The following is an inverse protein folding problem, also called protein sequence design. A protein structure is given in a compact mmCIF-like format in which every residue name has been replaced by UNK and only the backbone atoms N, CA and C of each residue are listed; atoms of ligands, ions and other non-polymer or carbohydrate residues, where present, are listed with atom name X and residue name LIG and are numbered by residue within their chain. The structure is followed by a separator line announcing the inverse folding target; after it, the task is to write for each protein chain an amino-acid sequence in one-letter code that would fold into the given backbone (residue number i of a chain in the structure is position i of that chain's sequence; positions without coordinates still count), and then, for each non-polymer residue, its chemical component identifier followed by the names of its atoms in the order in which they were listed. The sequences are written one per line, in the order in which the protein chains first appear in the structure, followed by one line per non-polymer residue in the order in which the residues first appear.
data_IF_421234835724
#
_entry.id   IF_421234835724
#
_cell.length_a   1.000
_cell.length_b   1.000
_cell.length_c   1.000
_cell.angle_alpha   90.00
_cell.angle_beta   90.00
_cell.angle_gamma   90.00
#
_symmetry.space_group_name_H-M   'P 1'
#
loop_
_entity.id
_entity.type
_entity.pdbx_description
1 polymer ?
#
# COMPACT_ATOMS: atom_id res chain seq x y z
N UNK A 1 -29.18 29.69 -1.54
CA UNK A 1 -28.90 28.45 -0.95
C UNK A 1 -27.93 28.54 -0.20
N UNK A 2 -27.99 27.78 0.87
CA UNK A 2 -27.15 27.91 1.40
C UNK A 2 -26.85 26.33 1.62
N UNK A 3 -25.79 25.81 1.52
CA UNK A 3 -25.54 24.60 1.21
C UNK A 3 -24.94 24.04 2.76
N UNK A 4 -26.20 23.07 3.16
CA UNK A 4 -26.41 22.41 4.83
C UNK A 4 -24.87 21.45 4.57
N UNK A 5 -24.15 21.82 5.80
CA UNK A 5 -23.06 20.74 6.37
C UNK A 5 -23.09 19.44 6.91
N UNK A 6 -22.94 18.52 5.40
CA UNK A 6 -23.40 17.35 6.35
C UNK A 6 -21.42 16.49 6.64
N UNK A 7 -21.86 16.15 7.29
CA UNK A 7 -20.06 15.24 7.50
C UNK A 7 -19.86 14.39 6.37
N UNK A 8 -20.57 14.10 5.61
CA UNK A 8 -20.16 13.50 4.32
C UNK A 8 -19.68 14.76 3.13
N UNK A 9 -20.17 15.73 3.25
CA UNK A 9 -20.07 16.89 2.26
C UNK A 9 -18.65 17.17 3.20
N UNK A 10 -18.63 17.07 4.23
CA UNK A 10 -17.33 17.55 4.46
C UNK A 10 -15.36 16.28 3.93
N UNK A 11 -16.15 15.27 4.26
CA UNK A 11 -15.54 14.00 4.14
C UNK A 11 -14.99 14.20 2.28
N UNK A 12 -16.44 14.94 1.91
CA UNK A 12 -15.71 14.56 -0.09
C UNK A 12 -15.33 15.58 -0.33
N UNK A 13 -15.28 16.57 0.39
CA UNK A 13 -14.84 17.80 0.20
C UNK A 13 -13.05 17.85 0.57
N UNK A 14 -12.94 17.00 1.83
CA UNK A 14 -11.55 16.33 2.02
C UNK A 14 -10.82 15.52 1.22
N UNK A 15 -11.16 15.11 0.54
CA UNK A 15 -10.84 13.65 -0.23
C UNK A 15 -10.50 14.17 -1.74
N UNK A 16 -11.46 15.50 -2.31
CA UNK A 16 -11.56 15.91 -3.29
C UNK A 16 -10.29 17.19 -3.27
N UNK A 17 -9.51 18.01 -2.35
CA UNK A 17 -8.64 18.60 -1.85
C UNK A 17 -7.46 17.54 -1.81
N UNK A 18 -7.41 16.88 -1.16
CA UNK A 18 -6.32 15.74 -1.54
C UNK A 18 -5.92 15.36 -2.47
N UNK A 19 -6.74 15.00 -3.14
CA UNK A 19 -7.13 14.41 -4.66
C UNK A 19 -6.15 15.89 -5.94
N UNK A 20 -6.67 17.20 -5.45
CA UNK A 20 -6.36 18.05 -6.33
C UNK A 20 -4.71 18.33 -5.74
N UNK A 21 -3.84 18.57 -4.16
CA UNK A 21 -3.03 18.15 -4.15
C UNK A 21 -1.75 17.01 -4.47
N UNK A 22 -2.66 16.08 -4.68
CA UNK A 22 -2.05 15.29 -5.66
C UNK A 22 -1.49 15.64 -6.67
N UNK A 23 -2.82 16.16 -7.70
CA UNK A 23 -2.26 16.76 -8.72
C UNK A 23 -1.35 17.93 -9.03
N UNK A 24 -1.00 18.63 -8.13
CA UNK A 24 -0.52 19.93 -8.28
C UNK A 24 0.68 19.38 -7.33
N UNK A 25 1.09 18.44 -6.75
CA UNK A 25 2.31 18.29 -6.23
C UNK A 25 3.34 18.10 -6.90
N UNK A 26 4.66 18.16 -6.92
CA UNK A 26 6.08 18.51 -8.06
C UNK A 26 6.12 16.93 -8.31
N UNK A 27 6.02 17.02 -10.02
CA UNK A 27 5.90 15.81 -10.31
C UNK A 27 6.88 14.43 -9.92
N UNK A 28 8.32 14.75 -9.06
CA UNK A 28 9.00 14.17 -8.67
C UNK A 28 8.45 13.25 -7.21
N UNK A 29 7.88 13.94 -6.72
CA UNK A 29 6.52 13.67 -5.49
C UNK A 29 5.51 12.41 -5.87
N UNK A 30 5.13 13.14 -7.31
CA UNK A 30 4.04 12.15 -7.73
C UNK A 30 4.33 10.95 -8.21
N UNK A 31 5.77 10.80 -8.96
CA UNK A 31 6.65 9.83 -9.40
C UNK A 31 6.55 8.31 -8.47
N UNK A 32 7.41 9.07 -7.70
CA UNK A 32 7.73 8.35 -6.16
C UNK A 32 6.24 7.85 -5.36
N UNK A 33 5.73 8.19 -5.10
CA UNK A 33 4.52 7.87 -5.04
C UNK A 33 3.83 6.85 -6.13
N UNK A 34 3.74 7.03 -7.13
CA UNK A 34 3.64 5.86 -8.01
C UNK A 34 3.97 4.71 -7.95
N UNK A 35 5.58 5.01 -8.10
CA UNK A 35 6.24 3.98 -8.28
C UNK A 35 6.17 3.11 -6.60
N UNK A 36 5.77 3.91 -5.77
CA UNK A 36 6.01 3.01 -4.33
C UNK A 36 4.78 2.26 -4.48
N UNK A 37 3.68 2.52 -4.82
CA UNK A 37 2.23 1.73 -4.56
C UNK A 37 2.40 1.11 -5.69
N UNK A 38 2.67 0.56 -6.83
CA UNK A 38 3.29 0.12 -7.94
C UNK A 38 4.08 -1.13 -7.24
N UNK A 39 5.29 -0.68 -7.43
CA UNK A 39 6.28 -1.63 -6.94
C UNK A 39 5.62 -2.09 -5.79
N UNK A 40 5.01 -2.17 -4.31
CA UNK A 40 4.33 -2.68 -3.43
C UNK A 40 3.91 -3.69 -4.03
N UNK A 41 2.91 -3.61 -5.47
CA UNK A 41 1.68 -3.90 -6.32
C UNK A 41 2.62 -5.29 -6.37
N UNK A 42 3.27 -5.42 -7.13
CA UNK A 42 4.32 -5.99 -8.33
C UNK A 42 5.63 -6.80 -7.58
N UNK A 43 5.50 -6.52 -6.11
CA UNK A 43 6.29 -7.22 -4.94
C UNK A 43 5.07 -8.55 -4.09
N UNK A 44 4.44 -7.88 -3.78
CA UNK A 44 3.17 -8.98 -3.50
C UNK A 44 2.67 -10.31 -4.85
N UNK A 45 2.40 -9.36 -5.78
CA UNK A 45 2.05 -10.60 -7.46
C UNK A 45 3.03 -11.32 -7.36
N UNK A 46 4.49 -10.73 -7.56
CA UNK A 46 5.41 -11.83 -7.87
C UNK A 46 6.02 -12.26 -6.86
N UNK A 47 6.70 -11.78 -5.89
CA UNK A 47 7.12 -12.75 -4.50
C UNK A 47 6.21 -13.55 -4.07
N UNK A 48 4.75 -13.62 -3.70
CA UNK A 48 4.00 -15.05 -3.79
C UNK A 48 4.20 -15.97 -4.52
N UNK A 49 4.27 -16.05 -5.36
CA UNK A 49 4.50 -17.29 -6.43
C UNK A 49 5.99 -17.67 -6.25
N UNK A 50 6.87 -16.51 -6.64
CA UNK A 50 8.16 -17.15 -6.48
C UNK A 50 8.25 -18.04 -5.11
N UNK A 51 8.02 -17.64 -4.08
CA UNK A 51 8.20 -18.47 -2.56
C UNK A 51 7.95 -19.56 -2.97
N UNK A 52 6.23 -19.54 -3.30
CA UNK A 52 6.00 -21.16 -3.23
C UNK A 52 6.39 -21.93 -4.36
N UNK A 53 7.23 -21.33 -5.17
CA UNK A 53 8.02 -22.16 -5.83
C UNK A 53 9.73 -22.72 -5.23
N UNK A 54 9.83 -21.50 -4.72
CA UNK A 54 11.53 -22.39 -3.89
C UNK A 54 10.89 -23.14 -2.76
N UNK A 55 11.67 -24.67 -2.80
CA UNK A 55 11.61 -25.71 -1.80
C UNK A 55 12.59 -24.58 -0.38
N UNK A 56 12.43 -24.85 0.82
CA UNK A 56 10.90 -25.46 1.50
C UNK A 56 9.44 -24.91 1.48
N UNK A 57 9.70 -24.00 0.81
CA UNK A 57 8.01 -22.83 1.06
C UNK A 57 7.30 -23.24 -0.22
N UNK A 58 7.01 -24.75 -0.28
CA UNK A 58 6.49 -25.24 -1.14
C UNK A 58 5.13 -25.23 -0.38
N UNK A 59 5.08 -25.42 0.91
CA UNK A 59 3.68 -25.27 2.15
C UNK A 59 2.64 -24.16 1.66
N UNK A 60 1.87 -24.44 1.58
CA UNK A 60 0.47 -23.18 1.17
C UNK A 60 0.90 -22.17 2.44
N UNK A 61 0.95 -22.78 3.73
CA UNK A 61 0.89 -22.30 5.29
C UNK A 61 2.36 -21.79 5.41
N UNK A 62 3.86 -21.89 4.68
CA UNK A 62 4.99 -20.56 4.79
C UNK A 62 5.08 -19.91 4.08
N UNK A 63 4.29 -19.80 2.79
CA UNK A 63 3.25 -18.36 1.92
C UNK A 63 2.95 -17.37 2.92
N UNK A 64 1.93 -18.05 3.40
CA UNK A 64 1.31 -17.27 4.27
C UNK A 64 1.72 -16.34 5.06
N UNK A 65 2.32 -17.03 6.37
CA UNK A 65 3.63 -16.74 7.11
C UNK A 65 4.49 -15.73 6.39
N UNK A 66 5.01 -15.34 5.22
CA UNK A 66 6.05 -15.03 4.74
C UNK A 66 5.43 -13.81 4.39
N UNK A 67 4.39 -13.98 3.98
CA UNK A 67 2.97 -12.58 3.40
C UNK A 67 3.19 -11.95 5.06
N UNK A 68 3.07 -12.40 6.17
CA UNK A 68 2.30 -11.57 7.09
C UNK A 68 3.59 -11.39 7.46
N UNK A 69 4.63 -11.94 7.69
CA UNK A 69 6.26 -11.21 8.18
C UNK A 69 6.67 -10.05 7.06
N UNK A 70 6.37 -9.88 5.19
CA UNK A 70 6.33 -8.66 5.18
C UNK A 70 5.66 -7.70 5.37
N UNK A 71 4.42 -7.90 5.98
CA UNK A 71 3.57 -7.14 6.59
C UNK A 71 4.03 -6.00 7.57
N UNK A 72 4.26 -7.37 8.38
CA UNK A 72 5.12 -6.69 10.06
C UNK A 72 6.43 -5.88 9.75
N UNK A 73 6.98 -6.26 8.78
CA UNK A 73 8.11 -4.98 8.11
C UNK A 73 7.47 -4.33 7.64
N UNK A 74 6.69 -4.38 7.20
CA UNK A 74 6.69 -2.76 6.18
C UNK A 74 5.22 -1.99 7.37
N UNK A 75 4.96 -2.53 8.54
CA UNK A 75 4.43 -1.97 9.30
C UNK A 75 5.34 -1.22 10.81
N UNK A 76 6.11 -2.45 10.56
CA UNK A 76 7.46 -1.55 11.85
C UNK A 76 8.49 -0.50 11.33
N UNK A 77 8.41 -0.36 10.19
CA UNK A 77 9.01 0.44 9.28
C UNK A 77 8.95 1.86 9.28
N UNK A 78 7.24 2.07 9.59
CA UNK A 78 6.73 3.26 9.81
C UNK A 78 7.15 3.73 11.11
N UNK A 79 7.13 2.97 12.11
CA UNK A 79 7.23 2.73 13.64
C UNK A 79 8.81 3.66 13.78
N UNK A 80 9.55 3.40 13.03
CA UNK A 80 10.81 3.81 13.17
C UNK A 80 11.14 5.36 12.40
N UNK A 81 9.89 6.15 11.94
CA UNK A 81 10.19 7.36 11.65
C UNK A 81 9.98 8.42 12.75
N UNK A 82 10.64 9.83 12.51
CA UNK A 82 10.89 11.08 13.00
C UNK A 82 9.55 11.63 12.90
N UNK A 83 9.53 12.61 13.56
CA UNK A 83 8.29 13.56 13.74
C UNK A 83 7.51 14.02 12.59
N UNK A 84 8.31 14.83 11.74
CA UNK A 84 7.85 15.30 10.41
C UNK A 84 8.30 14.00 9.34
N UNK A 85 6.84 13.81 8.44
CA UNK A 85 6.64 12.80 7.55
C UNK A 85 7.56 13.49 6.18
N UNK A 86 8.59 12.24 6.25
CA UNK A 86 9.53 12.41 4.78
C UNK A 86 8.72 11.59 3.56
N UNK A 87 9.63 12.53 2.45
CA UNK A 87 8.83 11.36 1.22
C UNK A 87 9.03 9.68 1.35
N UNK A 88 10.21 9.94 1.77
CA UNK A 88 10.80 7.97 1.89
C UNK A 88 9.46 7.35 3.11
N UNK A 89 8.83 7.68 3.77
CA UNK A 89 7.68 7.40 4.36
C UNK A 89 6.27 7.61 3.75
N UNK A 90 6.10 8.50 3.20
CA UNK A 90 4.84 8.25 2.36
C UNK A 90 5.21 7.44 0.91
N UNK A 91 6.53 6.63 0.89
CA UNK A 91 6.62 6.05 -0.41
C UNK A 91 6.47 4.45 -0.03
N UNK A 92 7.44 4.45 1.45
CA UNK A 92 6.98 2.90 2.38
C UNK A 92 5.56 3.07 2.74
N UNK A 93 4.68 4.03 3.16
CA UNK A 93 2.92 3.45 2.76
C UNK A 93 2.49 3.12 1.80
N UNK A 94 2.70 3.66 0.45
CA UNK A 94 2.62 3.16 -0.61
C UNK A 94 2.66 1.83 -1.05
N UNK A 95 4.04 1.56 -0.77
CA UNK A 95 4.51 0.04 -0.56
C UNK A 95 3.82 -0.91 -0.28
N UNK A 96 3.29 -0.35 1.20
CA UNK A 96 2.63 -1.14 1.66
C UNK A 96 1.27 -1.51 1.69
N UNK A 97 0.41 -0.22 1.19
CA UNK A 97 -0.71 -0.23 0.56
C UNK A 97 -1.03 -1.07 -0.97
N UNK A 98 -0.39 -1.47 -1.71
CA UNK A 98 0.14 -1.93 -2.84
C UNK A 98 0.51 -3.18 -2.75
N UNK A 99 1.32 -3.45 -1.63
CA UNK A 99 1.47 -4.89 -1.27
C UNK A 99 0.10 -5.73 -0.42
N UNK A 100 -0.53 -4.43 0.47
CA UNK A 100 -1.66 -5.73 0.77
C UNK A 100 -2.66 -5.61 0.00
N UNK A 101 -2.66 -4.94 -1.05
CA UNK A 101 -4.03 -5.28 -1.90
C UNK A 101 -3.28 -6.54 -2.87
N UNK A 102 -2.28 -6.86 -2.94
CA UNK A 102 -1.62 -7.78 -3.88
C UNK A 102 -2.31 -9.58 -3.11
N UNK A 103 -2.00 -8.98 -2.10
CA UNK A 103 -2.08 -9.92 -1.02
C UNK A 103 -3.69 -10.53 -0.96
N UNK A 104 -4.50 -9.33 -0.89
CA UNK A 104 -5.64 -10.02 -0.99
C UNK A 104 -6.03 -10.14 -1.99
N UNK A 105 -5.71 -9.64 -3.41
CA UNK A 105 -6.03 -10.03 -4.68
C UNK A 105 -5.47 -11.91 -4.60
N UNK A 106 -4.55 -11.92 -4.50
CA UNK A 106 -3.83 -13.20 -4.21
C UNK A 106 -5.17 -14.43 -3.20
N UNK A 107 -5.30 -13.82 -2.17
CA UNK A 107 -6.11 -14.75 -1.59
C UNK A 107 -7.38 -14.72 -2.20
N UNK A 108 -7.53 -13.89 -3.09
CA UNK A 108 -9.15 -14.12 -3.46
C UNK A 108 -9.21 -15.32 -4.82
N UNK A 109 -7.88 -15.38 -5.07
CA UNK A 109 -7.89 -16.34 -6.19
C UNK A 109 -7.36 -17.78 -5.91
N UNK A 110 -7.48 -17.72 -4.33
CA UNK A 110 -6.82 -19.14 -4.00
C UNK A 110 -8.54 -19.93 -3.72
N UNK A 111 -9.07 -19.12 -3.41
CA UNK A 111 -10.59 -18.99 -2.54
C UNK A 111 -11.94 -19.32 -3.81
N UNK A 112 -11.49 -19.17 -5.13
CA UNK A 112 -12.23 -19.76 -6.30
C UNK A 112 -11.80 -20.71 -6.82
#
# INVERSE_FOLDING_TARGET
MSPQHTRLQSASAGVGRWLLDLLLAPWRRRVVLILGLTGGFFLGQLGIPLLTQLSPFSDSDLGALLVLVAAEVLVRLRGLGAATPSLLQHAVDNIRIGFVFSVVLQAFKLGS
#
